data_IF_311274184238
#
_entry.id   IF_311274184238
#
_cell.length_a   1.000
_cell.length_b   1.000
_cell.length_c   1.000
_cell.angle_alpha   90.00
_cell.angle_beta   90.00
_cell.angle_gamma   90.00
#
_symmetry.space_group_name_H-M   'P 1'
#
loop_
_entity.id
_entity.type
_entity.pdbx_description
1 polymer ?
#
# COMPACT_ATOMS: atom_id res chain seq x y z
N UNK A 1 18.49 81.20 27.30
CA UNK A 1 17.39 81.05 27.17
C UNK A 1 16.41 81.35 25.50
N UNK A 2 16.58 80.02 25.06
CA UNK A 2 16.34 79.95 23.54
C UNK A 2 15.18 80.39 23.31
N UNK A 3 13.99 80.86 22.53
CA UNK A 3 12.44 80.93 22.73
C UNK A 3 12.21 79.79 21.47
N UNK A 4 11.15 79.04 21.96
CA UNK A 4 10.59 78.09 21.29
C UNK A 4 10.66 78.45 19.82
N UNK A 5 11.35 77.54 18.50
CA UNK A 5 10.82 77.89 17.58
C UNK A 5 9.19 77.32 17.14
N UNK A 6 8.32 77.94 16.65
CA UNK A 6 7.03 77.91 16.26
C UNK A 6 7.29 77.41 14.93
N UNK A 7 6.51 76.22 14.35
CA UNK A 7 6.48 76.15 13.09
C UNK A 7 6.02 76.85 12.24
N UNK A 8 5.68 77.34 11.59
CA UNK A 8 5.06 78.26 10.43
C UNK A 8 3.26 77.35 9.98
N UNK A 9 2.48 78.46 10.06
CA UNK A 9 1.24 77.60 9.97
C UNK A 9 0.86 76.96 8.82
N UNK A 10 1.28 77.41 7.61
CA UNK A 10 1.40 76.62 6.14
C UNK A 10 2.31 75.16 6.22
N UNK A 11 3.19 75.17 7.42
CA UNK A 11 3.95 73.70 7.42
C UNK A 11 2.94 72.83 8.29
N UNK A 12 1.99 73.44 8.96
CA UNK A 12 1.70 72.22 9.54
C UNK A 12 0.15 71.95 8.98
N UNK A 13 -0.47 73.00 8.26
CA UNK A 13 -1.81 72.76 7.09
C UNK A 13 -0.70 71.65 5.96
N UNK A 14 0.04 71.71 5.12
CA UNK A 14 1.04 70.92 5.00
C UNK A 14 1.11 69.83 4.97
N UNK A 15 1.29 69.21 6.68
CA UNK A 15 1.42 68.10 7.28
C UNK A 15 -0.09 67.36 7.01
N UNK A 16 -0.87 68.34 7.82
CA UNK A 16 -2.57 67.93 7.67
C UNK A 16 -3.23 67.35 6.80
N UNK A 17 -2.57 67.51 5.27
CA UNK A 17 -3.19 67.02 4.33
C UNK A 17 -2.39 66.09 3.75
N UNK A 18 -1.81 64.91 5.01
CA UNK A 18 -0.68 64.15 4.16
C UNK A 18 -2.08 62.98 4.49
N UNK A 19 -2.59 62.33 3.59
CA UNK A 19 -3.75 61.24 4.03
C UNK A 19 -2.56 60.05 4.16
N UNK A 20 -3.34 59.46 5.61
CA UNK A 20 -2.32 58.19 5.90
C UNK A 20 -2.65 57.54 4.75
N UNK A 21 -1.41 56.40 3.95
CA UNK A 21 -1.55 55.13 2.91
C UNK A 21 -2.65 54.34 3.73
N UNK A 22 -3.58 53.80 2.73
CA UNK A 22 -4.62 52.74 2.55
C UNK A 22 -3.45 52.05 3.66
N UNK A 23 -4.64 50.94 4.73
CA UNK A 23 -3.77 50.07 5.71
C UNK A 23 -3.22 48.88 4.27
N UNK A 24 -2.22 48.26 4.68
CA UNK A 24 -1.79 47.09 4.24
C UNK A 24 -2.92 45.75 3.74
N UNK A 25 -3.56 45.09 2.58
CA UNK A 25 -4.39 44.19 2.23
C UNK A 25 -3.37 43.01 2.86
N UNK A 26 -3.69 42.50 3.89
CA UNK A 26 -3.01 41.26 4.36
C UNK A 26 -3.93 39.86 3.84
N UNK A 27 -5.07 39.91 3.36
CA UNK A 27 -5.95 38.74 3.02
C UNK A 27 -5.02 38.08 1.76
N UNK A 28 -4.80 38.31 1.02
CA UNK A 28 -3.88 37.00 -0.12
C UNK A 28 -2.77 36.88 0.84
N UNK A 29 -1.56 36.93 1.84
CA UNK A 29 -1.64 36.41 2.37
C UNK A 29 -2.34 35.18 3.42
N UNK A 30 -2.77 35.26 4.03
CA UNK A 30 -4.09 34.38 4.62
C UNK A 30 -4.10 33.19 3.82
N UNK A 31 -4.86 33.31 2.94
CA UNK A 31 -5.62 32.55 1.22
C UNK A 31 -4.42 31.58 1.01
N UNK A 32 -2.05 32.48 0.81
CA UNK A 32 -1.76 31.50 0.72
C UNK A 32 -1.29 30.80 1.44
N UNK A 33 -1.40 31.09 2.76
CA UNK A 33 -0.76 30.42 4.19
C UNK A 33 -2.10 28.78 4.13
N UNK A 34 -3.56 29.68 3.99
CA UNK A 34 -4.43 28.42 3.71
C UNK A 34 -4.09 27.25 2.40
N UNK A 35 -4.36 27.73 1.76
CA UNK A 35 -3.36 27.20 0.46
C UNK A 35 -2.55 25.78 0.23
N UNK A 36 -1.52 26.71 1.04
CA UNK A 36 -0.10 25.96 1.40
C UNK A 36 -0.18 24.59 2.55
N UNK A 37 -1.22 25.30 3.89
CA UNK A 37 -1.76 24.11 4.65
C UNK A 37 -2.64 22.78 3.74
N UNK A 38 -3.38 23.37 2.60
CA UNK A 38 -4.13 22.61 2.65
C UNK A 38 -3.38 21.21 1.69
N UNK A 39 -2.36 21.76 0.79
CA UNK A 39 -1.49 21.38 -0.16
C UNK A 39 -0.70 20.33 0.90
N UNK A 40 -0.34 20.92 1.95
CA UNK A 40 0.67 19.51 2.98
C UNK A 40 -0.70 19.16 3.84
N UNK A 41 -1.56 18.91 4.22
CA UNK A 41 -2.18 18.02 4.65
C UNK A 41 -2.86 16.92 3.31
N UNK A 42 -2.87 17.49 2.34
CA UNK A 42 -3.54 16.64 1.38
C UNK A 42 -1.88 15.34 0.58
N UNK A 43 -0.96 15.97 0.71
CA UNK A 43 0.05 15.62 0.52
C UNK A 43 0.69 14.29 1.34
N UNK A 44 0.45 14.80 2.99
CA UNK A 44 0.26 13.71 4.24
C UNK A 44 -0.88 12.81 3.79
N UNK A 45 -1.92 12.90 3.35
CA UNK A 45 -2.92 12.04 3.47
C UNK A 45 -2.08 10.95 2.16
N UNK A 46 -1.70 11.25 1.34
CA UNK A 46 -1.21 10.20 -0.04
C UNK A 46 -0.26 9.62 0.77
N UNK A 47 0.97 10.55 1.39
CA UNK A 47 2.07 9.67 2.18
C UNK A 47 1.08 8.45 3.33
N UNK A 48 0.46 9.11 4.19
CA UNK A 48 -0.45 8.53 5.19
C UNK A 48 -1.08 7.08 4.45
N UNK A 49 -1.29 6.85 2.87
CA UNK A 49 -2.04 5.32 2.36
C UNK A 49 -1.14 4.33 2.87
N UNK A 50 -2.21 3.77 4.01
CA UNK A 50 -1.54 2.46 4.83
C UNK A 50 -0.91 1.50 3.49
N UNK A 51 0.39 1.42 4.12
CA UNK A 51 1.35 0.43 3.26
C UNK A 51 0.74 -0.69 2.80
N UNK A 52 0.64 -1.39 1.45
CA UNK A 52 -0.13 -2.21 1.01
C UNK A 52 -0.20 -3.14 1.62
N UNK A 53 -1.38 -3.96 1.72
CA UNK A 53 -1.44 -5.03 2.71
C UNK A 53 -0.40 -6.29 2.40
N UNK A 54 -0.13 -6.54 3.15
CA UNK A 54 1.42 -7.58 3.04
C UNK A 54 0.71 -8.69 2.32
N UNK A 55 1.66 -8.98 0.97
CA UNK A 55 0.94 -9.56 -0.14
C UNK A 55 0.64 -11.44 0.62
N UNK A 56 1.58 -11.78 1.42
CA UNK A 56 1.82 -13.05 2.41
C UNK A 56 0.49 -12.95 3.14
N UNK A 57 0.18 -12.42 3.74
CA UNK A 57 -1.50 -12.21 5.04
C UNK A 57 -2.13 -12.16 4.16
N UNK A 58 -2.16 -11.42 2.44
CA UNK A 58 -3.46 -11.73 1.52
C UNK A 58 -3.39 -13.23 1.35
N UNK A 59 -2.41 -13.76 0.93
CA UNK A 59 -2.09 -15.13 0.20
C UNK A 59 -3.03 -15.86 1.48
N UNK A 60 -2.27 -15.66 2.37
CA UNK A 60 -3.18 -16.94 3.81
C UNK A 60 -4.73 -16.62 3.74
N UNK A 61 -5.32 -15.69 4.08
CA UNK A 61 -6.47 -15.43 3.95
C UNK A 61 -7.31 -15.81 2.83
N UNK A 62 -6.68 -16.21 1.63
CA UNK A 62 -7.39 -16.96 0.69
C UNK A 62 -6.93 -18.02 0.48
N UNK A 63 -6.28 -18.29 1.29
CA UNK A 63 -6.01 -20.03 1.48
C UNK A 63 -6.94 -20.44 2.23
N UNK A 64 -7.26 -19.95 3.19
CA UNK A 64 -8.36 -19.67 4.06
C UNK A 64 -9.31 -20.23 3.61
N UNK A 65 -9.82 -19.44 2.69
CA UNK A 65 -11.03 -19.39 2.30
C UNK A 65 -11.29 -21.04 0.85
N UNK A 66 -9.90 -20.86 0.19
CA UNK A 66 -10.01 -21.85 -0.60
C UNK A 66 -10.28 -23.19 -0.14
N UNK A 67 -9.18 -23.10 0.71
CA UNK A 67 -9.15 -24.89 1.98
C UNK A 67 -10.99 -24.74 2.33
N UNK A 68 -11.62 -23.96 2.98
CA UNK A 68 -12.68 -24.26 3.21
C UNK A 68 -13.80 -24.24 2.09
N UNK A 69 -13.83 -23.57 0.79
CA UNK A 69 -14.46 -24.52 -0.21
C UNK A 69 -14.44 -25.39 -1.05
N UNK A 70 -13.03 -25.72 -1.22
CA UNK A 70 -12.69 -27.29 -1.41
C UNK A 70 -13.02 -28.12 -0.41
N UNK A 71 -13.20 -28.24 0.82
CA UNK A 71 -13.70 -29.04 2.00
C UNK A 71 -15.13 -29.17 2.14
N UNK A 72 -15.78 -28.16 1.38
CA UNK A 72 -17.23 -28.07 1.20
C UNK A 72 -17.87 -28.80 -0.15
N UNK A 73 -17.01 -29.03 -0.70
CA UNK A 73 -17.00 -29.27 -2.49
C UNK A 73 -17.85 -28.07 -3.44
N UNK A 74 -17.66 -27.44 -3.23
CA UNK A 74 -17.80 -25.95 -3.87
C UNK A 74 -16.95 -25.77 -5.06
N UNK A 75 -15.49 -26.20 -4.38
CA UNK A 75 -14.36 -26.11 -5.71
C UNK A 75 -13.93 -27.18 -5.94
N UNK A 76 -14.14 -28.22 -7.26
CA UNK A 76 -13.12 -29.09 -7.72
C UNK A 76 -11.56 -29.20 -7.52
N UNK A 77 -11.27 -30.36 -7.47
CA UNK A 77 -9.52 -30.14 -6.95
C UNK A 77 -8.79 -29.61 -7.97
N UNK A 78 -9.34 -30.01 -9.16
CA UNK A 78 -8.32 -29.43 -10.63
C UNK A 78 -8.53 -27.49 -9.83
N UNK A 79 -9.94 -26.91 -10.01
CA UNK A 79 -9.41 -25.53 -9.68
C UNK A 79 -9.26 -25.03 -8.82
N UNK A 80 -8.92 -26.11 -7.44
CA UNK A 80 -8.39 -25.81 -5.95
C UNK A 80 -6.72 -25.76 -6.12
N UNK A 81 -6.39 -26.86 -7.30
CA UNK A 81 -5.09 -26.93 -7.11
C UNK A 81 -4.47 -26.07 -8.27
N UNK A 82 -5.14 -25.20 -9.36
CA UNK A 82 -4.87 -23.85 -10.00
C UNK A 82 -4.62 -22.72 -9.07
N UNK A 83 -5.69 -22.37 -7.95
CA UNK A 83 -5.68 -21.36 -6.93
C UNK A 83 -4.99 -21.50 -6.10
N UNK A 84 -4.33 -23.09 -5.86
CA UNK A 84 -3.49 -22.96 -4.48
C UNK A 84 -2.18 -22.65 -5.37
N UNK A 85 -1.44 -22.94 -6.36
CA UNK A 85 -0.48 -22.75 -7.04
C UNK A 85 -0.49 -20.81 -6.94
N UNK A 86 -1.24 -20.47 -7.81
CA UNK A 86 -1.63 -18.62 -7.48
C UNK A 86 -1.62 -17.95 -6.51
N UNK A 87 -2.19 -18.68 -5.38
CA UNK A 87 -1.41 -17.99 -4.23
C UNK A 87 -0.20 -17.87 -3.58
N UNK A 88 0.06 -19.04 -4.00
CA UNK A 88 1.88 -19.56 -3.29
C UNK A 88 2.50 -18.49 -4.55
N UNK A 89 2.55 -18.37 -5.46
CA UNK A 89 3.29 -17.27 -6.15
C UNK A 89 2.94 -16.33 -6.10
N UNK A 90 1.77 -15.72 -5.67
CA UNK A 90 1.56 -14.38 -5.46
C UNK A 90 1.69 -13.68 -4.02
N UNK A 91 1.82 -14.91 -2.58
CA UNK A 91 1.71 -14.64 -1.58
C UNK A 91 4.01 -14.93 -1.26
N UNK A 92 4.66 -15.30 -2.31
CA UNK A 92 6.35 -15.84 -2.18
C UNK A 92 6.88 -14.56 -3.13
N UNK A 93 6.31 -14.47 -3.66
CA UNK A 93 6.27 -12.75 -4.54
C UNK A 93 7.12 -13.70 -5.70
N UNK A 94 6.98 -14.45 -6.29
CA UNK A 94 7.52 -15.56 -7.38
C UNK A 94 6.99 -15.26 -8.43
N UNK A 95 8.18 -15.60 -9.65
CA UNK A 95 7.57 -15.47 -11.04
C UNK A 95 7.15 -16.48 -11.77
N UNK A 96 7.77 -17.71 -11.26
CA UNK A 96 7.26 -19.27 -11.29
C UNK A 96 7.76 -19.76 -10.18
N UNK A 97 6.85 -21.04 -10.24
CA UNK A 97 6.96 -21.90 -8.82
C UNK A 97 7.77 -22.90 -9.31
N UNK A 98 8.42 -23.06 -10.45
CA UNK A 98 9.33 -24.29 -10.58
C UNK A 98 10.81 -23.77 -10.06
N UNK A 99 11.00 -22.81 -9.72
CA UNK A 99 12.09 -21.87 -9.44
C UNK A 99 11.79 -21.06 -7.78
N UNK A 100 12.23 -22.23 -6.95
CA UNK A 100 11.78 -21.94 -5.68
C UNK A 100 12.75 -21.09 -5.33
N UNK A 101 12.21 -20.61 -3.66
CA UNK A 101 13.38 -19.63 -3.14
C UNK A 101 14.74 -20.32 -2.73
N UNK A 102 14.26 -21.25 -2.16
CA UNK A 102 15.49 -22.60 -1.53
C UNK A 102 15.35 -24.15 -1.87
N UNK A 103 16.51 -24.52 -2.48
CA UNK A 103 16.10 -26.19 -3.16
C UNK A 103 15.77 -26.84 -1.95
N UNK A 104 14.62 -27.17 -2.08
CA UNK A 104 13.93 -28.63 -1.37
C UNK A 104 13.43 -29.50 -2.22
N UNK A 105 13.81 -30.87 -1.91
CA UNK A 105 13.10 -31.79 -2.15
C UNK A 105 11.37 -31.97 -2.18
N UNK A 106 11.18 -31.28 -1.23
CA UNK A 106 9.42 -31.28 -0.56
C UNK A 106 8.47 -30.17 -0.81
N UNK A 107 9.53 -29.05 -1.98
CA UNK A 107 9.21 -28.37 -2.99
C UNK A 107 8.79 -29.01 -4.38
N UNK A 108 9.54 -29.58 -4.82
CA UNK A 108 9.69 -30.19 -6.36
C UNK A 108 8.37 -31.39 -5.99
N UNK A 109 8.55 -32.06 -5.26
CA UNK A 109 7.47 -33.31 -4.47
C UNK A 109 5.93 -32.62 -4.84
N UNK A 110 5.91 -31.71 -3.91
CA UNK A 110 4.69 -30.31 -3.85
C UNK A 110 3.80 -29.88 -5.10
N UNK A 111 4.59 -29.40 -6.12
CA UNK A 111 4.77 -28.79 -7.43
C UNK A 111 4.65 -29.88 -8.75
N UNK A 112 5.03 -31.11 -8.32
CA UNK A 112 5.01 -32.34 -9.22
C UNK A 112 3.51 -32.91 -8.83
N UNK A 113 3.19 -32.64 -8.31
CA UNK A 113 1.87 -33.16 -7.43
C UNK A 113 0.36 -32.57 -7.86
N UNK A 114 0.91 -30.67 -7.56
CA UNK A 114 0.07 -29.87 -8.03
C UNK A 114 -0.48 -29.95 -9.79
N UNK A 115 0.93 -30.14 -10.52
CA UNK A 115 0.66 -30.62 -11.82
C UNK A 115 -0.11 -31.70 -12.68
N UNK A 116 0.31 -32.99 -11.57
CA UNK A 116 -0.68 -34.04 -12.10
C UNK A 116 -2.13 -33.21 -11.83
N UNK A 117 -2.38 -32.93 -10.55
CA UNK A 117 -3.79 -32.53 -10.53
C UNK A 117 -4.17 -31.76 -11.39
N UNK A 118 -3.38 -30.53 -12.14
CA UNK A 118 -3.84 -29.70 -12.55
C UNK A 118 -4.02 -30.01 -14.30
N UNK A 119 -3.60 -30.82 -14.84
CA UNK A 119 -2.96 -31.31 -15.76
C UNK A 119 -3.55 -32.84 -16.70
N UNK A 120 -3.55 -33.61 -16.00
CA UNK A 120 -4.49 -35.24 -15.81
C UNK A 120 -5.73 -35.37 -15.99
N UNK A 121 -6.78 -35.25 -17.11
CA UNK A 121 -7.87 -35.05 -16.97
C UNK A 121 -8.26 -36.04 -16.52
N UNK A 122 -8.22 -37.32 -16.17
CA UNK A 122 -8.19 -38.57 -15.11
C UNK A 122 -7.39 -39.41 -14.27
N UNK A 123 -6.05 -38.32 -13.39
CA UNK A 123 -5.78 -38.79 -12.26
C UNK A 123 -6.68 -39.26 -11.36
N UNK A 124 -6.69 -40.18 -10.72
CA UNK A 124 -6.78 -40.65 -9.37
C UNK A 124 -6.30 -39.57 -8.02
N UNK A 125 -5.29 -39.02 -8.63
CA UNK A 125 -4.84 -37.90 -7.87
C UNK A 125 -6.08 -37.05 -7.62
N UNK A 126 -5.72 -37.07 -6.29
CA UNK A 126 -6.95 -35.76 -5.82
C UNK A 126 -5.96 -34.77 -4.83
N UNK A 127 -6.87 -33.95 -4.76
CA UNK A 127 -5.91 -32.66 -3.70
C UNK A 127 -6.17 -33.32 -2.53
N UNK A 128 -5.19 -33.51 -1.81
CA UNK A 128 -5.47 -33.57 -0.14
C UNK A 128 -4.81 -32.27 0.68
N UNK A 129 -5.70 -32.34 1.88
CA UNK A 129 -5.32 -31.65 2.96
C UNK A 129 -4.05 -31.00 3.12
N UNK A 130 -3.19 -31.96 2.71
CA UNK A 130 -1.92 -31.78 3.10
C UNK A 130 -1.48 -30.61 2.45
N UNK A 131 -1.14 -30.67 1.31
CA UNK A 131 -0.95 -29.75 -0.16
C UNK A 131 -1.41 -28.25 0.85
N UNK A 132 -2.57 -28.50 1.27
CA UNK A 132 -2.67 -26.99 2.11
C UNK A 132 -1.99 -26.33 3.37
N UNK A 133 -1.45 -27.53 3.73
CA UNK A 133 -0.49 -27.26 5.15
C UNK A 133 0.60 -27.22 4.94
N UNK A 134 0.89 -27.58 3.34
CA UNK A 134 2.68 -27.35 3.22
C UNK A 134 2.36 -25.60 2.90
N UNK A 135 1.54 -25.64 2.00
CA UNK A 135 1.31 -23.93 1.23
C UNK A 135 1.27 -23.20 2.43
N UNK A 136 0.55 -23.04 3.36
CA UNK A 136 0.49 -22.29 4.53
C UNK A 136 1.77 -22.08 5.50
N UNK A 137 2.43 -23.33 5.64
CA UNK A 137 3.74 -23.44 6.18
C UNK A 137 5.14 -22.56 5.22
N UNK A 138 4.79 -23.05 4.00
CA UNK A 138 6.08 -21.71 3.30
C UNK A 138 4.86 -20.21 3.09
N UNK A 139 4.25 -19.85 3.62
CA UNK A 139 3.48 -18.60 3.44
C UNK A 139 3.81 -17.99 4.75
N UNK A 140 3.86 -18.74 6.02
CA UNK A 140 4.06 -18.05 7.29
C UNK A 140 5.55 -18.20 7.30
N UNK A 141 6.68 -19.63 6.68
CA UNK A 141 7.64 -18.64 7.00
C UNK A 141 8.32 -17.99 6.77
N UNK A 142 8.74 -16.82 7.32
CA UNK A 142 9.98 -15.45 6.81
C UNK A 142 11.00 -16.18 6.05
N UNK A 143 10.66 -15.73 4.35
CA UNK A 143 11.79 -15.92 3.37
C UNK A 143 12.12 -14.60 3.21
N UNK A 144 13.20 -14.03 3.53
CA UNK A 144 13.74 -12.77 2.87
C UNK A 144 12.92 -12.65 1.05
N UNK A 145 12.01 -12.26 0.99
CA UNK A 145 11.63 -11.67 0.10
C UNK A 145 12.88 -10.76 -1.36
N UNK A 146 13.22 -11.62 -1.84
CA UNK A 146 13.74 -11.69 -2.85
C UNK A 146 13.05 -10.12 -3.44
N UNK A 147 13.73 -8.77 -3.19
CA UNK A 147 13.20 -7.97 -3.77
C UNK A 147 13.85 -7.54 -4.80
N UNK A 148 13.01 -8.41 -6.41
CA UNK A 148 13.39 -8.07 -7.53
C UNK A 148 12.92 -7.07 -7.90
#
# INVERSE_FOLDING_TARGET
>A
MQAPRTLPPELVQRLADIAPPPPPDWRPLWWGAAALLLLLALGFLFMRRPGRPDPRRLALRRLDRLERDWRKGHCPDRQAAYRLAALLRLGLGLTDLRHPPLPDDEWQAFIARLDAVRYRPASTERLEEAQFLLARRWLTTEHPARSC
#
